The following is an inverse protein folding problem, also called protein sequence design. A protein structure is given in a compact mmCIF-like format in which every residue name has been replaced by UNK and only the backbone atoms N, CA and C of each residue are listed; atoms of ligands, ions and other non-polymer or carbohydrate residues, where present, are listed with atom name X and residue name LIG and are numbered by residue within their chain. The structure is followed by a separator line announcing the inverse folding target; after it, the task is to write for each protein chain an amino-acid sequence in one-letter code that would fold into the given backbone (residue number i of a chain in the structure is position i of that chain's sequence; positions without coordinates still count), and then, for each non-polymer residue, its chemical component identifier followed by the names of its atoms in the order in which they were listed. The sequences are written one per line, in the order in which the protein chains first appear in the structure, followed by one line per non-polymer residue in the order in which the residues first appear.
data_IF_248103844929
#
_entry.id   IF_248103844929
#
_cell.length_a   1.000
_cell.length_b   1.000
_cell.length_c   1.000
_cell.angle_alpha   90.00
_cell.angle_beta   90.00
_cell.angle_gamma   90.00
#
_symmetry.space_group_name_H-M   'P 1'
#
loop_
_entity.id
_entity.type
_entity.pdbx_description
1 polymer ?
#
# COMPACT_ATOMS: atom_id res chain seq x y z
N UNK A 1 16.79 -12.71 10.16
CA UNK A 1 15.37 -12.46 10.11
C UNK A 1 15.45 -14.63 9.31
N UNK A 2 14.63 -15.20 10.11
CA UNK A 2 14.38 -16.21 9.93
C UNK A 2 12.42 -16.44 9.68
N UNK A 3 12.26 -17.33 8.76
CA UNK A 3 10.63 -17.52 8.78
C UNK A 3 10.22 -18.72 8.82
N UNK A 4 9.51 -19.17 9.85
CA UNK A 4 9.15 -20.45 9.75
C UNK A 4 7.63 -21.31 9.15
N UNK A 5 7.91 -22.58 9.37
CA UNK A 5 6.36 -23.11 8.69
C UNK A 5 5.64 -23.10 9.27
N UNK A 6 5.41 -22.79 10.88
CA UNK A 6 4.62 -22.80 11.68
C UNK A 6 4.53 -20.89 11.87
N UNK A 7 4.92 -20.24 10.87
CA UNK A 7 4.76 -18.90 11.00
C UNK A 7 4.49 -17.70 11.69
N UNK A 8 6.26 -18.19 12.60
CA UNK A 8 7.13 -17.42 13.21
C UNK A 8 7.88 -16.97 12.72
N UNK A 9 8.35 -15.71 12.96
CA UNK A 9 9.56 -14.99 12.60
C UNK A 9 10.16 -14.62 14.12
N UNK A 10 11.79 -15.65 13.80
CA UNK A 10 12.60 -15.30 14.46
C UNK A 10 13.95 -14.22 14.13
N UNK A 11 13.77 -13.02 15.20
CA UNK A 11 15.22 -11.97 14.61
C UNK A 11 16.63 -12.42 15.39
N UNK A 12 17.00 -12.05 14.83
CA UNK A 12 18.84 -12.57 15.30
C UNK A 12 19.88 -11.20 15.25
N UNK A 13 20.56 -11.24 16.34
CA UNK A 13 21.78 -10.04 16.74
C UNK A 13 23.02 -10.68 16.08
N UNK A 14 23.19 -10.99 14.40
CA UNK A 14 24.61 -11.99 14.04
C UNK A 14 26.07 -11.29 14.55
N UNK A 15 25.59 -10.11 15.44
CA UNK A 15 27.14 -9.22 15.82
C UNK A 15 27.37 -9.90 17.20
N UNK A 16 26.48 -10.39 17.91
CA UNK A 16 26.73 -10.66 19.65
C UNK A 16 26.66 -11.84 19.63
N UNK A 17 27.27 -12.96 19.56
CA UNK A 17 26.50 -14.46 19.50
C UNK A 17 25.26 -15.21 19.04
N UNK A 18 24.88 -14.51 18.76
CA UNK A 18 23.43 -15.09 18.03
C UNK A 18 22.73 -14.92 18.74
N UNK A 19 21.86 -13.73 19.74
CA UNK A 19 21.19 -13.94 20.61
C UNK A 19 20.03 -13.87 19.50
N UNK A 20 18.90 -14.09 20.04
CA UNK A 20 17.30 -14.07 19.73
C UNK A 20 16.74 -12.98 20.18
N UNK A 21 16.05 -12.18 19.52
CA UNK A 21 15.06 -11.06 19.80
C UNK A 21 13.66 -11.73 19.74
N UNK A 22 13.04 -11.65 20.62
CA UNK A 22 12.23 -12.56 20.75
C UNK A 22 10.89 -13.09 19.58
N UNK A 23 11.06 -14.43 19.47
CA UNK A 23 10.15 -14.87 18.29
C UNK A 23 8.75 -14.16 18.07
N UNK A 24 8.27 -13.99 16.86
CA UNK A 24 7.05 -13.23 16.64
C UNK A 24 6.31 -14.11 16.24
N UNK A 25 4.75 -14.67 16.68
CA UNK A 25 3.93 -15.64 15.65
C UNK A 25 3.07 -14.34 14.68
N UNK A 26 3.39 -14.13 13.54
CA UNK A 26 3.14 -13.33 12.41
C UNK A 26 2.33 -13.88 11.33
N UNK A 27 2.74 -15.02 11.04
CA UNK A 27 1.64 -15.54 10.18
C UNK A 27 0.74 -17.00 10.84
N UNK A 28 -0.29 -17.35 10.69
CA UNK A 28 -1.20 -18.27 11.09
C UNK A 28 -0.58 -19.42 10.19
N UNK A 29 -0.04 -19.42 9.00
CA UNK A 29 -0.12 -20.86 8.66
C UNK A 29 1.95 -20.35 8.15
N UNK A 30 2.70 -20.79 7.46
CA UNK A 30 3.99 -21.09 6.67
C UNK A 30 4.19 -19.45 6.50
N UNK A 31 5.62 -18.98 6.48
CA UNK A 31 6.25 -18.12 6.06
C UNK A 31 6.71 -18.69 5.12
N UNK A 32 6.59 -18.01 3.49
CA UNK A 32 7.38 -18.45 2.50
C UNK A 32 8.06 -17.71 1.91
N UNK A 33 8.22 -16.27 2.03
CA UNK A 33 9.52 -15.50 1.57
C UNK A 33 9.05 -14.00 2.47
N UNK A 34 10.54 -13.60 2.72
CA UNK A 34 10.38 -12.38 3.47
C UNK A 34 11.84 -11.78 3.23
N UNK A 35 11.94 -10.23 3.37
CA UNK A 35 12.79 -9.28 3.49
C UNK A 35 12.64 -8.34 5.06
N UNK A 36 14.01 -7.76 4.93
CA UNK A 36 14.34 -6.89 6.42
C UNK A 36 14.98 -5.37 5.48
N UNK A 37 14.29 -4.68 5.84
CA UNK A 37 14.77 -3.30 5.36
C UNK A 37 14.91 -2.28 7.08
N UNK A 38 15.73 -2.09 7.70
CA UNK A 38 16.27 -1.56 8.67
C UNK A 38 15.01 -2.19 9.91
N UNK A 39 14.68 -1.65 10.26
CA UNK A 39 13.47 -2.20 11.24
C UNK A 39 12.41 -2.89 10.97
N UNK A 40 11.92 -2.85 9.86
CA UNK A 40 10.90 -3.45 9.00
C UNK A 40 11.08 -4.42 7.92
N UNK A 41 10.14 -5.28 9.09
CA UNK A 41 9.96 -6.75 7.54
C UNK A 41 8.92 -6.76 6.93
N UNK A 42 8.98 -7.25 5.62
CA UNK A 42 7.67 -7.61 5.08
C UNK A 42 8.38 -9.05 4.72
N UNK A 43 6.59 -10.00 5.12
CA UNK A 43 6.91 -11.31 4.85
C UNK A 43 5.56 -11.54 4.06
N UNK A 44 5.60 -12.39 3.03
CA UNK A 44 4.82 -13.54 2.84
C UNK A 44 4.22 -14.99 3.39
N UNK A 45 3.28 -15.22 4.18
CA UNK A 45 2.93 -16.34 3.97
C UNK A 45 1.48 -17.15 3.39
N UNK A 46 1.79 -18.71 3.89
CA UNK A 46 0.58 -19.20 3.12
C UNK A 46 -0.61 -19.29 4.50
N UNK A 47 -1.81 -17.72 4.44
CA UNK A 47 -2.05 -17.89 5.63
C UNK A 47 -3.55 -18.20 4.82
N UNK A 48 -4.30 -19.01 6.29
CA UNK A 48 -5.89 -19.88 5.66
C UNK A 48 -6.57 -18.40 5.57
N UNK A 49 -7.86 -18.91 4.71
CA UNK A 49 -9.08 -17.62 4.77
C UNK A 49 -9.87 -17.51 5.67
N UNK A 50 -10.07 -16.51 6.42
CA UNK A 50 -10.86 -16.51 7.45
C UNK A 50 -12.02 -15.12 6.94
N UNK A 51 -13.02 -14.51 7.90
CA UNK A 51 -13.66 -13.75 7.43
C UNK A 51 -13.07 -12.21 6.55
N UNK A 52 -11.94 -12.00 7.36
CA UNK A 52 -11.48 -10.62 6.76
C UNK A 52 -10.77 -10.80 5.38
N UNK A 53 -10.77 -12.22 4.72
CA UNK A 53 -9.53 -12.43 4.07
C UNK A 53 -8.54 -13.15 4.62
N UNK A 54 -7.52 -13.87 3.26
CA UNK A 54 -5.88 -13.68 3.60
C UNK A 54 -5.26 -12.67 3.43
N UNK A 55 -4.79 -12.16 5.27
CA UNK A 55 -3.71 -11.68 4.59
C UNK A 55 -2.32 -11.68 4.57
N UNK A 56 -1.67 -12.63 3.52
CA UNK A 56 -0.65 -13.02 2.92
C UNK A 56 0.35 -12.42 2.96
N UNK A 57 0.03 -11.35 3.24
CA UNK A 57 1.35 -9.98 2.58
C UNK A 57 1.56 -9.45 4.65
N UNK A 58 2.86 -9.33 5.18
CA UNK A 58 2.73 -8.50 6.17
C UNK A 58 4.08 -7.56 6.35
N UNK A 59 3.48 -6.44 7.15
CA UNK A 59 4.40 -5.72 7.59
C UNK A 59 4.83 -6.01 9.35
N UNK A 60 5.76 -6.00 9.31
CA UNK A 60 6.14 -6.45 11.11
C UNK A 60 7.62 -5.49 11.44
N UNK A 61 7.61 -5.03 12.79
CA UNK A 61 8.64 -4.39 13.42
C UNK A 61 10.15 -5.35 14.05
N UNK A 62 11.21 -5.27 13.01
CA UNK A 62 12.16 -6.37 13.71
C UNK A 62 12.41 -6.07 15.32
N UNK A 63 12.29 -5.42 15.47
CA UNK A 63 12.87 -4.82 17.29
C UNK A 63 11.59 -5.59 17.73
N UNK A 64 10.15 -5.73 17.89
CA UNK A 64 9.51 -5.98 19.13
C UNK A 64 8.50 -7.18 18.43
N UNK A 65 8.52 -7.52 17.02
CA UNK A 65 7.39 -8.00 16.39
C UNK A 65 6.60 -8.07 16.52
N UNK A 66 5.93 -6.82 16.62
CA UNK A 66 4.63 -6.00 16.57
C UNK A 66 4.25 -5.75 15.06
N UNK A 67 3.01 -6.18 14.72
CA UNK A 67 2.41 -6.01 13.16
C UNK A 67 2.04 -4.92 13.04
N UNK A 68 2.89 -4.46 12.15
CA UNK A 68 2.50 -2.84 11.77
C UNK A 68 1.31 -2.46 10.60
N UNK A 69 1.30 -4.09 9.86
CA UNK A 69 0.69 -3.63 8.62
C UNK A 69 -0.02 -5.35 8.50
N UNK A 70 -1.24 -5.31 7.52
CA UNK A 70 -1.50 -6.80 6.08
C UNK A 70 -2.12 -6.62 5.22
N UNK A 71 -1.79 -7.18 4.32
CA UNK A 71 -2.98 -7.01 3.31
C UNK A 71 -3.35 -8.57 2.79
N UNK A 72 -4.63 -8.33 2.43
CA UNK A 72 -5.15 -9.56 1.84
C UNK A 72 -5.29 -9.73 0.07
N UNK A 73 -4.10 -11.09 0.40
CA UNK A 73 -3.37 -11.30 -1.24
C UNK A 73 -4.11 -12.93 -1.26
N UNK A 74 -3.83 -13.19 -2.08
CA UNK A 74 -3.16 -14.59 -2.27
C UNK A 74 -2.32 -14.94 -1.83
N UNK A 75 -1.38 -16.39 -1.40
CA UNK A 75 -0.27 -16.61 -0.62
C UNK A 75 0.66 -16.23 -1.75
N UNK A 76 1.49 -15.52 -0.79
CA UNK A 76 2.73 -15.22 -1.76
C UNK A 76 3.68 -15.99 -1.66
N UNK A 77 4.55 -16.68 -2.87
CA UNK A 77 5.31 -17.24 -3.25
C UNK A 77 7.04 -17.02 -2.75
N UNK A 78 7.26 -15.44 -4.00
CA UNK A 78 8.58 -15.27 -3.87
C UNK A 78 8.02 -13.44 -3.68
N UNK A 79 9.63 -13.01 -3.39
CA UNK A 79 9.74 -11.90 -2.37
C UNK A 79 11.29 -11.04 -3.41
N UNK A 80 11.18 -9.89 -3.69
CA UNK A 80 12.54 -9.14 -4.42
C UNK A 80 12.34 -7.89 -3.64
N UNK A 81 14.15 -7.01 -3.11
CA UNK A 81 13.92 -5.76 -2.68
C UNK A 81 14.35 -5.33 -3.74
N UNK A 82 14.14 -3.64 -4.27
CA UNK A 82 14.83 -2.99 -4.92
C UNK A 82 14.96 -1.62 -4.04
N UNK A 83 16.04 -1.19 -4.04
CA UNK A 83 16.56 -0.09 -3.45
C UNK A 83 17.04 1.22 -4.08
N UNK A 84 16.73 2.09 -3.97
CA UNK A 84 16.55 3.64 -4.49
C UNK A 84 17.89 4.08 -3.91
N UNK A 85 18.99 3.58 -4.13
CA UNK A 85 20.44 4.75 -3.81
C UNK A 85 20.21 6.02 -4.91
N UNK A 86 19.06 6.82 -4.25
CA UNK A 86 19.31 8.45 -5.13
C UNK A 86 21.12 8.61 -4.96
N UNK A 87 21.63 8.63 -6.02
CA UNK A 87 22.75 9.47 -6.01
C UNK A 87 22.69 11.13 -5.88
N UNK A 88 23.10 11.36 -4.66
CA UNK A 88 23.52 12.85 -4.25
C UNK A 88 22.82 13.44 -3.10
N UNK A 89 23.05 13.64 -1.77
CA UNK A 89 22.20 14.31 -1.09
C UNK A 89 21.89 14.18 0.10
N UNK A 90 22.74 14.89 1.32
CA UNK A 90 23.03 14.63 2.45
C UNK A 90 21.74 13.77 3.34
N UNK A 91 20.50 14.27 2.84
CA UNK A 91 19.12 14.03 4.12
C UNK A 91 17.98 13.46 3.47
N UNK A 92 18.02 12.72 2.71
CA UNK A 92 17.11 11.72 2.30
C UNK A 92 17.08 9.93 2.26
N UNK A 93 16.22 9.74 3.30
CA UNK A 93 16.18 7.74 3.19
C UNK A 93 16.02 7.53 1.93
N UNK A 94 16.75 7.04 0.87
CA UNK A 94 16.25 6.36 -0.06
C UNK A 94 14.96 5.34 0.13
N UNK A 95 14.34 5.24 -0.89
CA UNK A 95 12.89 4.96 -0.84
C UNK A 95 13.27 3.56 -1.41
N UNK A 96 12.26 2.94 -0.35
CA UNK A 96 12.35 1.31 -0.59
C UNK A 96 11.73 0.30 -0.93
N UNK A 97 11.95 -0.33 -2.30
CA UNK A 97 10.65 -0.92 -2.43
C UNK A 97 10.49 -2.71 -2.53
N UNK A 98 9.50 -3.03 -2.47
CA UNK A 98 9.19 -4.67 -2.29
C UNK A 98 8.75 -5.04 -3.46
N UNK A 99 8.81 -5.94 -4.13
CA UNK A 99 8.04 -6.91 -5.19
C UNK A 99 7.56 -8.48 -4.87
N UNK A 100 6.79 -8.89 -4.66
CA UNK A 100 5.98 -9.95 -4.01
C UNK A 100 5.01 -10.68 -5.35
N UNK A 101 5.33 -12.13 -5.66
CA UNK A 101 5.21 -12.92 -6.33
C UNK A 101 4.01 -13.99 -5.82
N UNK A 102 2.74 -13.94 -6.14
CA UNK A 102 1.50 -14.72 -5.94
C UNK A 102 0.88 -15.58 -6.38
N UNK A 103 0.34 -16.68 -5.79
CA UNK A 103 0.00 -18.02 -6.41
C UNK A 103 -1.29 -18.01 -7.32
N UNK A 104 -1.82 -16.87 -7.09
CA UNK A 104 -2.60 -16.31 -8.02
C UNK A 104 -2.34 -16.08 -9.50
N UNK A 105 -0.83 -15.93 -9.78
CA UNK A 105 -0.16 -15.29 -11.01
C UNK A 105 -0.09 -13.51 -10.79
N UNK A 106 -0.38 -13.02 -9.81
CA UNK A 106 -0.43 -11.43 -9.39
C UNK A 106 0.73 -11.18 -8.42
N UNK A 107 1.61 -10.32 -9.28
CA UNK A 107 2.60 -9.49 -8.38
C UNK A 107 2.37 -8.19 -8.02
N UNK A 108 2.81 -8.06 -6.59
CA UNK A 108 2.17 -6.70 -6.06
C UNK A 108 3.80 -5.84 -5.88
N UNK A 109 3.85 -4.72 -6.19
CA UNK A 109 4.68 -3.74 -5.56
C UNK A 109 4.03 -2.53 -4.60
N UNK A 110 5.07 -3.14 -3.71
CA UNK A 110 5.30 -2.19 -2.07
C UNK A 110 6.04 -1.19 -1.82
N UNK A 111 5.32 -0.07 -1.08
CA UNK A 111 6.49 0.70 -0.50
C UNK A 111 6.15 0.19 0.65
N UNK A 112 7.51 -0.19 1.21
CA UNK A 112 8.21 -0.73 2.50
C UNK A 112 8.08 0.46 3.28
N UNK A 113 8.54 1.57 3.24
CA UNK A 113 8.47 2.36 4.31
C UNK A 113 6.72 3.38 4.58
N UNK A 114 6.62 3.20 3.18
CA UNK A 114 4.81 3.71 3.55
C UNK A 114 4.15 2.74 4.06
N UNK A 115 4.69 1.24 3.97
CA UNK A 115 3.85 0.43 4.17
C UNK A 115 2.74 -0.19 3.39
N UNK A 116 2.56 0.47 2.40
CA UNK A 116 1.26 0.37 1.73
C UNK A 116 1.28 -0.52 -0.12
N UNK A 117 0.70 -1.37 -0.49
CA UNK A 117 0.53 -1.37 -2.11
C UNK A 117 0.89 -0.24 -2.83
N UNK A 118 1.69 -0.33 -3.74
CA UNK A 118 1.49 0.78 -5.06
C UNK A 118 0.42 0.54 -6.00
N UNK A 119 0.92 -0.98 -7.17
CA UNK A 119 0.40 -1.11 -8.01
C UNK A 119 0.42 -2.72 -8.24
N UNK A 120 -0.78 -3.33 -8.29
CA UNK A 120 -1.12 -4.71 -8.61
C UNK A 120 -0.29 -4.75 -10.07
N UNK A 121 0.19 -6.22 -10.35
CA UNK A 121 1.04 -6.52 -11.63
C UNK A 121 0.43 -7.41 -12.08
N UNK A 122 -0.86 -7.43 -12.84
CA UNK A 122 -1.94 -8.42 -13.62
C UNK A 122 -1.59 -8.65 -14.83
N UNK A 123 -1.36 -10.05 -14.45
CA UNK A 123 -0.73 -10.44 -15.87
C UNK A 123 0.14 -12.26 -16.30
N UNK A 124 0.38 -12.71 -15.03
CA UNK A 124 0.93 -14.23 -15.04
C UNK A 124 -0.97 -14.65 -15.03
N UNK A 125 -0.57 -15.88 -15.91
CA UNK A 125 -1.86 -17.01 -16.14
C UNK A 125 -1.81 -18.33 -15.16
N UNK A 126 -0.66 -17.80 -13.96
CA UNK A 126 -0.38 -18.78 -12.88
C UNK A 126 0.53 -18.36 -12.12
N UNK A 127 1.02 -19.18 -11.19
CA UNK A 127 1.32 -18.73 -9.56
C UNK A 127 2.92 -18.21 -10.66
N UNK A 128 2.79 -17.18 -9.51
CA UNK A 128 4.60 -16.64 -9.67
C UNK A 128 5.43 -17.36 -9.24
N UNK A 129 6.45 -17.51 -9.33
CA UNK A 129 7.74 -18.53 -9.08
C UNK A 129 8.98 -18.51 -8.56
N UNK A 130 9.41 -16.77 -9.07
CA UNK A 130 10.57 -15.90 -9.08
C UNK A 130 10.34 -14.58 -9.60
N UNK A 131 11.18 -14.26 -8.71
CA UNK A 131 11.20 -12.43 -9.40
C UNK A 131 12.52 -11.77 -9.00
N UNK A 132 13.01 -11.31 -10.00
CA UNK A 132 14.38 -10.02 -9.96
C UNK A 132 14.05 -8.76 -9.88
N UNK A 133 14.06 -7.72 -9.46
CA UNK A 133 13.86 -6.82 -9.41
C UNK A 133 15.37 -5.76 -9.21
N UNK A 134 15.56 -4.40 -10.06
CA UNK A 134 16.54 -3.63 -10.08
C UNK A 134 16.06 -2.49 -10.33
N UNK A 135 16.64 -1.10 -10.11
CA UNK A 135 16.22 0.02 -9.98
C UNK A 135 15.25 0.79 -11.19
N UNK A 136 15.36 -0.13 -12.25
CA UNK A 136 14.35 0.25 -13.33
C UNK A 136 13.20 -0.31 -13.48
N UNK A 137 13.26 -2.10 -13.47
CA UNK A 137 12.13 -3.17 -13.32
C UNK A 137 12.29 -4.50 -12.46
N UNK A 138 11.20 -5.18 -12.50
CA UNK A 138 11.31 -6.18 -12.04
C UNK A 138 10.88 -7.26 -13.22
N UNK A 139 11.63 -8.17 -13.10
CA UNK A 139 11.30 -9.38 -14.48
C UNK A 139 10.92 -11.14 -13.02
N UNK A 140 9.62 -10.76 -13.20
CA UNK A 140 8.82 -12.05 -12.81
C UNK A 140 8.89 -13.72 -14.00
N UNK A 141 9.24 -14.35 -13.22
CA UNK A 141 8.79 -15.64 -13.78
C UNK A 141 7.87 -16.84 -13.16
N UNK A 142 6.79 -17.01 -14.27
CA UNK A 142 5.66 -18.09 -13.65
C UNK A 142 5.30 -19.35 -14.12
N UNK A 143 4.71 -20.28 -13.38
CA UNK A 143 4.39 -21.69 -13.67
C UNK A 143 3.69 -21.24 -15.53
N UNK A 144 3.09 -20.78 -15.50
CA UNK A 144 2.46 -20.17 -17.05
C UNK A 144 3.34 -20.43 -18.18
N UNK A 145 4.91 -20.46 -17.77
CA UNK A 145 5.83 -20.81 -18.66
C UNK A 145 6.52 -19.56 -19.30
N UNK A 146 6.21 -18.46 -18.90
CA UNK A 146 6.62 -16.96 -19.49
C UNK A 146 7.30 -16.54 -18.16
N UNK A 147 8.11 -15.27 -18.69
CA UNK A 147 8.97 -14.51 -17.84
C UNK A 147 8.35 -12.95 -18.19
N UNK A 148 7.76 -12.31 -17.68
CA UNK A 148 7.31 -10.93 -17.65
C UNK A 148 8.02 -9.48 -16.96
N UNK A 149 8.61 -8.53 -17.74
CA UNK A 149 8.92 -7.37 -17.45
C UNK A 149 8.41 -6.22 -17.01
N UNK A 150 8.42 -6.04 -15.84
CA UNK A 150 7.57 -4.43 -15.33
C UNK A 150 8.33 -3.33 -15.34
N UNK A 151 8.16 -2.61 -16.08
CA UNK A 151 9.17 -1.41 -15.70
C UNK A 151 8.14 -0.42 -14.78
N UNK A 152 9.22 0.21 -13.80
CA UNK A 152 9.11 0.74 -12.98
C UNK A 152 9.00 2.34 -13.25
N UNK A 153 8.14 2.95 -13.29
CA UNK A 153 8.08 4.49 -13.40
C UNK A 153 9.04 5.14 -12.50
N UNK A 154 9.63 6.41 -13.02
CA UNK A 154 10.66 6.84 -12.53
C UNK A 154 10.62 7.24 -11.25
N UNK A 155 11.16 7.68 -10.24
CA UNK A 155 10.82 7.80 -8.60
C UNK A 155 10.30 9.19 -8.74
N UNK A 156 10.68 10.19 -10.05
CA UNK A 156 10.19 11.71 -9.88
C UNK A 156 8.37 11.83 -9.95
N UNK A 157 8.29 10.39 -11.09
CA UNK A 157 7.02 10.62 -11.47
C UNK A 157 5.98 10.18 -10.39
N UNK A 158 6.50 8.79 -9.97
CA UNK A 158 5.29 8.39 -8.62
C UNK A 158 5.05 9.38 -7.53
N UNK A 159 6.72 10.23 -7.35
CA UNK A 159 6.46 11.67 -6.37
C UNK A 159 5.68 12.53 -6.69
N UNK A 160 5.42 12.81 -8.22
CA UNK A 160 4.83 13.82 -8.94
C UNK A 160 3.19 13.10 -9.02
N UNK A 161 3.04 12.41 -8.74
CA UNK A 161 2.02 11.40 -9.10
C UNK A 161 1.12 12.01 -7.37
N UNK A 162 2.13 11.20 -6.64
CA UNK A 162 1.59 11.46 -5.05
C UNK A 162 0.91 13.17 -4.64
N UNK A 163 2.26 13.69 -5.06
CA UNK A 163 2.22 15.38 -4.90
C UNK A 163 0.91 16.06 -5.56
N UNK A 164 0.75 15.62 -6.61
CA UNK A 164 -0.63 15.48 -7.11
C UNK A 164 -1.71 15.32 -6.40
N UNK A 165 -1.79 13.91 -6.37
CA UNK A 165 -2.92 13.24 -5.45
C UNK A 165 -3.23 14.12 -4.15
N UNK A 166 -2.30 14.74 -3.54
CA UNK A 166 -2.26 15.40 -2.30
C UNK A 166 -3.27 16.74 -2.29
N UNK A 167 -2.61 17.31 -3.53
CA UNK A 167 -2.89 18.41 -3.83
C UNK A 167 -4.79 18.48 -4.38
N UNK A 168 -4.94 17.59 -4.93
CA UNK A 168 -6.47 17.35 -5.38
C UNK A 168 -6.95 17.20 -4.27
N UNK A 169 -6.80 16.19 -3.20
CA UNK A 169 -7.12 16.21 -1.78
C UNK A 169 -7.21 17.47 -0.72
N UNK A 170 -6.17 18.29 -0.78
CA UNK A 170 -6.07 19.50 0.02
C UNK A 170 -7.21 20.62 -0.60
N UNK A 171 -7.37 20.28 -2.19
CA UNK A 171 -8.57 21.72 -2.92
C UNK A 171 -9.63 21.19 -2.29
N UNK A 172 -9.94 19.57 -2.76
CA UNK A 172 -11.33 19.19 -2.37
C UNK A 172 -11.72 19.15 -0.99
N UNK A 173 -10.69 19.01 -0.16
CA UNK A 173 -11.12 19.88 1.71
C UNK A 173 -11.40 20.99 1.90
N UNK A 174 -10.92 21.84 0.83
CA UNK A 174 -11.43 23.19 0.50
C UNK A 174 -12.75 23.48 -0.04
N UNK A 175 -12.85 22.99 -0.77
CA UNK A 175 -14.45 23.40 -1.56
C UNK A 175 -15.65 22.52 -0.46
N UNK A 176 -15.22 21.35 0.46
CA UNK A 176 -16.01 21.17 1.19
C UNK A 176 -16.00 22.34 2.29
N UNK A 177 -15.50 22.92 2.46
CA UNK A 177 -15.27 24.10 3.98
C UNK A 177 -15.95 25.26 3.43
N UNK A 178 -15.77 25.63 2.42
CA UNK A 178 -16.63 26.38 1.37
C UNK A 178 -17.63 26.53 1.42
N UNK A 179 -18.43 24.84 0.82
CA UNK A 179 -19.67 24.56 0.66
C UNK A 179 -20.33 24.77 2.71
N UNK A 180 -19.48 24.32 3.58
CA UNK A 180 -20.18 24.14 4.75
C UNK A 180 -20.61 25.71 5.34
N UNK A 181 -19.44 26.07 4.86
CA UNK A 181 -19.74 27.71 5.44
C UNK A 181 -20.88 28.52 4.63
N UNK A 182 -20.82 27.88 2.86
CA UNK A 182 -22.14 28.89 2.43
C UNK A 182 -23.65 27.90 2.69
N UNK A 183 -23.66 26.92 3.27
CA UNK A 183 -24.52 26.12 3.64
C UNK A 183 -25.38 26.79 5.00
N UNK A 184 -24.21 26.99 6.36
CA UNK A 184 -24.44 27.88 7.51
C UNK A 184 -24.72 29.83 7.47
N UNK A 185 -24.60 30.38 6.11
CA UNK A 185 -25.13 31.22 6.03
C UNK A 185 -26.24 31.43 4.92
N UNK A 186 -27.02 30.16 4.90
CA UNK A 186 -28.37 30.24 3.97
C UNK A 186 -27.67 30.00 2.55
N UNK A 187 -26.72 30.44 1.77
CA UNK A 187 -26.42 30.29 0.38
C UNK A 187 -26.70 28.83 -0.17
N UNK A 188 -27.92 28.42 -0.15
CA UNK A 188 -27.96 26.86 -0.58
C UNK A 188 -27.32 26.58 -1.91
N UNK A 189 -27.95 27.37 -3.35
CA UNK A 189 -27.30 27.32 -4.80
C UNK A 189 -25.58 27.24 -4.75
N UNK A 190 -25.22 28.22 -3.66
CA UNK A 190 -23.54 28.13 -3.53
C UNK A 190 -23.03 26.93 -2.72
N UNK A 191 -23.72 26.38 -1.95
CA UNK A 191 -23.14 25.19 -0.90
C UNK A 191 -23.37 24.32 -1.96
N UNK A 192 -24.22 23.63 -2.92
CA UNK A 192 -24.69 22.75 -3.71
C UNK A 192 -23.71 23.02 -4.85
N UNK A 193 -23.73 23.74 -5.66
CA UNK A 193 -21.90 23.98 -6.57
C UNK A 193 -20.76 23.75 -5.86
N UNK A 194 -20.74 24.27 -4.27
CA UNK A 194 -19.01 23.75 -3.96
C UNK A 194 -18.91 22.32 -3.27
N UNK A 195 -20.25 21.75 -2.96
CA UNK A 195 -20.03 20.15 -3.08
C UNK A 195 -19.76 19.16 -4.05
N UNK A 196 -20.51 19.79 -5.38
CA UNK A 196 -20.50 19.35 -6.70
C UNK A 196 -19.44 19.07 -7.28
N UNK A 197 -18.23 20.36 -7.11
CA UNK A 197 -17.27 20.07 -7.50
C UNK A 197 -16.21 19.93 -6.51
N UNK A 198 -16.78 19.43 -5.47
CA UNK A 198 -15.62 18.85 -4.73
C UNK A 198 -15.66 17.07 -4.77
N UNK A 199 -17.00 16.80 -5.21
CA UNK A 199 -17.74 15.27 -5.67
C UNK A 199 -16.60 15.08 -6.95
N UNK A 200 -16.91 15.80 -7.85
CA UNK A 200 -15.95 16.26 -9.60
C UNK A 200 -14.59 15.75 -9.26
N UNK A 201 -14.22 16.63 -8.38
CA UNK A 201 -12.73 16.43 -8.14
C UNK A 201 -12.30 15.18 -7.33
N UNK A 202 -13.09 14.61 -6.46
CA UNK A 202 -12.55 13.68 -5.16
C UNK A 202 -13.16 12.45 -6.34
N UNK A 203 -13.72 12.01 -7.32
CA UNK A 203 -13.85 11.09 -8.68
C UNK A 203 -12.37 10.82 -9.13
N UNK A 204 -11.69 11.66 -8.82
CA UNK A 204 -9.93 11.61 -10.16
C UNK A 204 -9.45 10.85 -8.96
N UNK A 205 -9.67 10.56 -7.68
CA UNK A 205 -8.79 10.28 -7.10
C UNK A 205 -9.11 8.69 -6.70
N UNK A 206 -7.86 8.03 -6.64
CA UNK A 206 -8.35 6.34 -6.68
C UNK A 206 -8.49 5.68 -5.53
N UNK A 207 -8.15 6.19 -4.06
CA UNK A 207 -8.77 6.30 -2.47
C UNK A 207 -9.12 7.46 -2.06
N UNK A 208 -9.74 8.31 -2.11
CA UNK A 208 -10.17 9.16 -0.92
C UNK A 208 -10.64 8.57 0.15
N UNK A 209 -10.17 9.54 1.60
CA UNK A 209 -10.50 9.31 2.75
C UNK A 209 -12.11 9.45 2.97
N UNK A 210 -12.30 8.08 3.73
CA UNK A 210 -13.99 7.80 4.20
C UNK A 210 -14.55 9.07 5.01
N UNK A 211 -13.69 10.16 5.72
CA UNK A 211 -14.55 10.95 6.58
C UNK A 211 -14.74 12.15 5.21
N UNK A 212 -13.52 12.57 4.49
CA UNK A 212 -14.25 13.08 3.21
C UNK A 212 -14.99 13.16 2.28
N UNK A 213 -15.66 11.74 1.88
CA UNK A 213 -16.65 11.43 1.46
C UNK A 213 -18.14 11.21 2.12
N UNK A 214 -18.02 10.93 3.68
CA UNK A 214 -19.15 11.35 4.38
C UNK A 214 -19.50 12.57 4.47
N UNK A 215 -18.36 13.72 4.65
CA UNK A 215 -18.91 15.01 4.65
C UNK A 215 -19.59 15.60 3.21
N UNK A 216 -18.82 15.09 2.13
CA UNK A 216 -19.88 15.27 0.52
C UNK A 216 -20.43 14.29 0.42
N UNK A 217 -21.02 13.43 0.87
CA UNK A 217 -22.46 13.10 0.37
C UNK A 217 -23.53 13.10 1.69
N UNK A 218 -23.56 13.73 2.86
CA UNK A 218 -24.84 13.93 3.87
C UNK A 218 -24.73 15.22 3.56
N UNK A 219 -24.06 16.70 3.04
CA UNK A 219 -24.22 17.79 3.21
C UNK A 219 -25.14 18.10 1.94
N UNK A 220 -24.40 17.34 0.72
CA UNK A 220 -24.88 17.72 -0.81
C UNK A 220 -26.10 17.61 -0.61
N UNK A 221 -26.64 15.99 -0.29
CA UNK A 221 -27.86 16.10 0.22
C UNK A 221 -29.24 16.75 1.46
N UNK A 222 -28.64 17.10 2.02
CA UNK A 222 -29.09 17.94 3.04
C UNK A 222 -29.70 18.95 1.80
N UNK A 223 -28.61 20.26 1.41
CA UNK A 223 -28.76 21.04 0.57
C UNK A 223 -29.72 20.82 -0.64
N UNK A 224 -30.31 20.04 -1.02
CA UNK A 224 -31.36 19.68 -1.85
C UNK A 224 -32.42 19.44 -1.69
N UNK A 225 -32.48 18.67 -0.04
CA UNK A 225 -34.06 18.63 0.44
C UNK A 225 -34.35 19.66 0.99
N UNK A 226 -33.95 20.95 1.69
CA UNK A 226 -34.32 21.86 1.80
C UNK A 226 -34.29 23.36 0.87
N UNK A 227 -34.05 22.66 -0.36
CA UNK A 227 -33.73 23.87 -1.94
C UNK A 227 -35.10 23.33 -2.83
N UNK A 228 -35.78 22.03 -2.03
CA UNK A 228 -37.27 22.42 -2.81
C UNK A 228 -38.35 23.52 -2.20
N UNK A 229 -38.61 24.12 -2.55
CA UNK A 229 -39.59 24.97 -3.01
C UNK A 229 -39.31 25.13 -4.42
#
# INVERSE_FOLDING_TARGET
VLGRSDGMLEVWNALEGAEMIQPAKVHRGRVTCLRCVGDTIISGGEDEEVVSGRECVRFTDARDGRRLSAFTTAPATCMALRTDVLKGGSDRAGSVYAVSGHADGKAFLWDVLERRCLHVLDGHHSAVRSICADRVCAVTGGDDKTCRTWRFADSLVLQNEKEQEERVLRRTSDECDLGSEAYRKGKLGKAAKHYSNAIDMARGVQSPPVEMMAKLFCNRAAARLEGGD
#
